data_IF_399205919319
#
_entry.id   IF_399205919319
#
_cell.length_a   1.000
_cell.length_b   1.000
_cell.length_c   1.000
_cell.angle_alpha   90.00
_cell.angle_beta   90.00
_cell.angle_gamma   90.00
#
_symmetry.space_group_name_H-M   'P 1'
#
loop_
_entity.id
_entity.type
_entity.pdbx_description
1 polymer ?
#
# COMPACT_ATOMS: atom_id res chain seq x y z
N UNK A 1 -5.84 15.47 4.23
CA UNK A 1 -5.52 14.09 3.29
C UNK A 1 -6.53 13.78 4.09
N UNK A 2 -7.15 13.25 2.75
CA UNK A 2 -8.91 11.76 3.29
C UNK A 2 -7.67 10.44 4.13
N UNK A 3 -8.04 10.10 5.27
CA UNK A 3 -7.41 8.16 5.91
C UNK A 3 -7.88 7.57 4.58
N UNK A 4 -6.98 6.43 4.56
CA UNK A 4 -7.69 4.96 4.24
C UNK A 4 -9.37 4.65 4.65
N UNK A 5 -9.52 5.02 5.75
CA UNK A 5 -10.39 4.70 6.74
C UNK A 5 -12.05 5.27 5.80
N UNK A 6 -11.50 6.80 5.66
CA UNK A 6 -12.71 7.69 5.19
C UNK A 6 -12.64 7.45 3.59
N UNK A 7 -11.97 6.78 3.41
CA UNK A 7 -12.12 6.53 1.69
C UNK A 7 -12.72 5.44 1.41
N UNK A 8 -12.14 4.27 2.36
CA UNK A 8 -13.27 3.01 2.53
C UNK A 8 -14.58 3.23 3.48
N UNK A 9 -14.92 4.02 3.98
CA UNK A 9 -16.26 4.53 4.34
C UNK A 9 -16.78 4.97 2.93
N UNK A 10 -16.67 5.87 2.34
CA UNK A 10 -17.27 6.39 1.11
C UNK A 10 -17.37 5.28 -0.07
N UNK A 11 -16.18 3.95 0.10
CA UNK A 11 -16.37 3.15 -1.30
C UNK A 11 -17.37 2.55 -0.77
N UNK A 12 -18.08 2.54 0.59
CA UNK A 12 -19.28 1.41 1.07
C UNK A 12 -20.51 1.70 0.42
N UNK A 13 -20.05 3.36 0.82
CA UNK A 13 -21.88 4.10 0.62
C UNK A 13 -21.59 3.98 -0.79
N UNK A 14 -21.09 3.70 -1.86
CA UNK A 14 -20.93 4.12 -2.75
C UNK A 14 -21.44 2.31 -3.60
N UNK A 15 -21.04 1.82 -2.94
CA UNK A 15 -21.30 0.47 -3.46
C UNK A 15 -23.14 0.19 -3.08
N UNK A 16 -23.29 0.78 -1.80
CA UNK A 16 -25.10 1.01 -1.45
C UNK A 16 -25.93 1.23 -2.41
N UNK A 17 -25.40 2.72 -2.71
CA UNK A 17 -25.89 3.62 -3.59
C UNK A 17 -26.10 2.71 -5.02
N UNK A 18 -25.37 1.96 -5.68
CA UNK A 18 -25.28 1.42 -6.74
C UNK A 18 -26.29 -0.28 -6.92
N UNK A 19 -26.45 -0.62 -5.88
CA UNK A 19 -27.37 -1.30 -5.52
C UNK A 19 -29.11 -1.06 -5.92
N UNK A 20 -29.04 0.38 -5.65
CA UNK A 20 -30.69 0.77 -6.02
C UNK A 20 -31.58 0.50 -7.45
N UNK A 21 -32.46 0.19 -7.54
CA UNK A 21 -33.34 -0.57 -8.39
C UNK A 21 -33.66 0.76 -9.28
N UNK A 22 -33.88 2.21 -9.06
CA UNK A 22 -34.19 3.13 -9.55
C UNK A 22 -33.00 4.03 -10.30
N UNK A 23 -31.77 3.27 -9.57
CA UNK A 23 -30.78 4.40 -10.52
C UNK A 23 -30.48 4.04 -12.08
N UNK A 24 -30.05 4.92 -12.47
CA UNK A 24 -30.05 5.44 -13.71
C UNK A 24 -28.23 4.70 -14.85
N UNK A 25 -28.80 4.15 -15.49
CA UNK A 25 -27.06 3.43 -16.13
C UNK A 25 -26.37 4.62 -16.48
N UNK A 26 -26.24 5.70 -16.72
CA UNK A 26 -25.14 7.10 -16.87
C UNK A 26 -24.88 6.93 -15.62
N UNK A 27 -25.76 7.28 -14.12
CA UNK A 27 -25.56 7.47 -12.86
C UNK A 27 -24.87 6.17 -12.57
N UNK A 28 -25.10 4.85 -12.95
CA UNK A 28 -24.49 3.98 -12.41
C UNK A 28 -23.11 4.26 -12.83
N UNK A 29 -22.68 4.00 -13.92
CA UNK A 29 -21.47 4.17 -14.45
C UNK A 29 -20.77 5.42 -13.99
N UNK A 30 -21.09 6.75 -13.91
CA UNK A 30 -19.91 7.62 -13.08
C UNK A 30 -20.20 6.86 -11.40
N UNK A 31 -20.76 6.58 -10.94
CA UNK A 31 -20.78 5.83 -9.09
C UNK A 31 -19.26 5.21 -9.01
N UNK A 32 -19.75 3.75 -10.45
CA UNK A 32 -18.45 3.18 -10.76
C UNK A 32 -17.03 3.88 -10.96
N UNK A 33 -17.17 4.75 -11.85
CA UNK A 33 -15.76 5.14 -12.10
C UNK A 33 -15.27 5.96 -10.66
N UNK A 34 -16.03 6.78 -10.01
CA UNK A 34 -15.58 6.97 -9.05
C UNK A 34 -14.97 6.08 -8.03
N UNK A 35 -15.68 4.85 -7.75
CA UNK A 35 -15.77 3.77 -6.95
C UNK A 35 -13.93 3.29 -7.75
N UNK A 36 -13.45 2.80 -8.06
CA UNK A 36 -12.40 2.71 -9.26
C UNK A 36 -11.31 3.84 -9.10
N UNK A 37 -11.88 5.09 -9.06
CA UNK A 37 -10.59 5.95 -8.32
C UNK A 37 -10.39 6.11 -7.02
N UNK A 38 -11.58 5.37 -6.30
CA UNK A 38 -11.55 5.49 -4.56
C UNK A 38 -10.53 4.59 -4.78
N UNK A 39 -10.51 3.22 -4.96
CA UNK A 39 -10.10 2.32 -5.08
C UNK A 39 -8.50 2.29 -5.09
N UNK A 40 -8.27 2.85 -6.52
CA UNK A 40 -6.83 3.00 -6.43
C UNK A 40 -5.87 4.38 -5.87
N UNK A 41 -6.44 5.05 -5.26
CA UNK A 41 -6.44 6.24 -4.41
C UNK A 41 -6.26 5.09 -2.80
N UNK A 42 -6.85 4.14 -2.55
CA UNK A 42 -6.11 3.33 -1.76
C UNK A 42 -4.49 2.29 -1.58
N UNK A 43 -4.74 1.98 -2.72
CA UNK A 43 -3.76 1.20 -2.88
C UNK A 43 -2.49 1.94 -3.32
N UNK A 44 -2.66 3.64 -3.50
CA UNK A 44 -1.07 4.29 -3.66
C UNK A 44 -1.06 4.27 -2.30
N UNK A 45 -1.99 4.55 -1.39
CA UNK A 45 -1.45 4.94 0.11
C UNK A 45 -1.08 4.04 0.55
N UNK A 46 -1.61 2.41 0.16
CA UNK A 46 -0.91 1.59 0.68
C UNK A 46 0.04 0.93 0.51
N UNK A 47 0.39 1.11 -0.68
CA UNK A 47 1.95 1.72 -1.28
C UNK A 47 2.94 1.94 -0.82
N UNK A 48 2.75 3.15 -0.56
CA UNK A 48 3.34 4.74 0.12
C UNK A 48 3.69 3.66 1.78
N UNK A 49 2.36 3.35 2.11
CA UNK A 49 2.77 2.96 3.80
C UNK A 49 3.60 1.79 3.66
N UNK A 50 3.39 0.42 3.01
CA UNK A 50 4.69 -0.41 2.68
C UNK A 50 5.77 -0.22 2.76
N UNK A 51 6.34 0.67 1.42
CA UNK A 51 7.49 1.80 1.44
C UNK A 51 8.14 2.54 2.70
N UNK A 52 7.55 2.77 3.91
CA UNK A 52 7.51 3.23 5.09
C UNK A 52 8.54 2.31 5.38
N UNK A 53 6.83 1.13 5.86
CA UNK A 53 7.71 -0.10 6.69
C UNK A 53 8.98 -0.61 6.29
N UNK A 54 9.35 -0.52 5.21
CA UNK A 54 9.92 -1.41 4.19
C UNK A 54 11.49 -0.81 4.61
N UNK A 55 11.55 0.74 4.46
CA UNK A 55 12.40 1.72 5.22
C UNK A 55 13.10 1.47 6.41
N UNK A 56 11.87 0.93 7.23
CA UNK A 56 11.93 0.86 8.93
C UNK A 56 12.52 -0.52 9.02
N UNK A 57 11.82 -1.53 8.50
CA UNK A 57 13.14 -2.99 8.40
C UNK A 57 14.07 -3.00 7.97
N UNK A 58 14.55 -2.31 7.12
CA UNK A 58 15.85 -2.97 6.57
C UNK A 58 16.72 -1.51 6.65
N UNK A 59 16.47 -0.71 7.61
CA UNK A 59 17.47 0.23 8.40
C UNK A 59 18.39 -0.79 9.05
N UNK A 60 19.50 -0.88 9.10
CA UNK A 60 20.17 -1.22 9.97
C UNK A 60 20.53 -0.41 10.78
N UNK A 61 20.61 -1.58 12.12
CA UNK A 61 20.87 -0.75 13.43
C UNK A 61 21.43 0.33 13.60
N UNK A 62 21.38 1.70 13.24
CA UNK A 62 22.38 2.42 13.93
C UNK A 62 22.18 2.81 15.87
N UNK A 63 22.32 1.83 16.00
CA UNK A 63 22.98 1.42 17.27
C UNK A 63 24.85 2.15 17.03
N UNK A 64 25.36 3.42 17.67
CA UNK A 64 26.65 3.90 16.97
C UNK A 64 26.95 4.21 15.95
N UNK A 65 26.50 5.66 15.83
CA UNK A 65 27.83 6.56 15.69
C UNK A 65 27.42 7.78 15.97
N UNK A 66 27.99 8.48 17.13
CA UNK A 66 28.03 9.91 17.28
C UNK A 66 29.34 10.04 16.38
N UNK A 67 29.34 11.02 15.65
CA UNK A 67 30.21 11.98 15.05
C UNK A 67 31.60 11.58 14.15
N UNK A 68 31.47 12.19 12.67
CA UNK A 68 32.66 12.85 12.27
C UNK A 68 32.27 13.18 10.87
N UNK A 69 32.42 14.74 10.35
CA UNK A 69 33.52 15.20 9.38
C UNK A 69 32.71 14.71 8.07
N UNK A 70 32.43 15.87 7.39
CA UNK A 70 32.37 15.86 6.08
C UNK A 70 33.30 15.43 5.01
N UNK A 71 32.51 14.77 3.89
CA UNK A 71 33.05 15.45 2.36
C UNK A 71 32.15 13.84 1.61
N UNK A 72 32.09 15.47 0.12
CA UNK A 72 31.71 15.01 -1.10
C UNK A 72 32.36 13.76 -1.97
N UNK A 73 31.87 12.57 -2.50
CA UNK A 73 32.68 11.93 -3.52
C UNK A 73 31.79 11.43 -4.75
N UNK A 74 31.58 11.88 -5.55
CA UNK A 74 30.93 10.87 -6.89
C UNK A 74 31.80 9.58 -7.11
N UNK A 75 30.79 8.46 -7.20
CA UNK A 75 31.05 7.41 -7.99
C UNK A 75 29.62 7.09 -8.39
N UNK A 76 30.19 6.39 -9.80
CA UNK A 76 29.11 5.71 -11.23
C UNK A 76 29.21 4.28 -10.88
N UNK A 77 27.81 4.13 -11.17
CA UNK A 77 27.10 2.99 -12.11
C UNK A 77 27.51 1.43 -11.13
N UNK A 78 26.58 0.44 -10.49
CA UNK A 78 26.47 -0.75 -11.12
C UNK A 78 24.85 -1.37 -11.15
N UNK A 79 24.40 -2.03 -12.01
CA UNK A 79 22.61 -2.57 -12.57
C UNK A 79 22.09 -3.07 -10.61
N UNK A 80 21.34 -2.93 -10.56
CA UNK A 80 20.59 -3.31 -9.38
C UNK A 80 19.45 -4.24 -10.36
N UNK A 81 19.54 -5.19 -10.35
CA UNK A 81 18.21 -6.18 -10.64
C UNK A 81 16.79 -5.66 -10.18
N UNK A 82 16.12 -5.20 -10.14
CA UNK A 82 14.91 -5.12 -10.03
C UNK A 82 13.47 -5.91 -9.71
N UNK A 83 14.32 -6.97 -8.79
CA UNK A 83 13.52 -7.62 -8.27
C UNK A 83 13.06 -7.03 -6.89
N UNK A 84 11.47 -6.53 -7.22
CA UNK A 84 10.88 -6.76 -5.99
C UNK A 84 10.65 -7.34 -4.62
N UNK A 85 11.55 -6.71 -3.78
CA UNK A 85 11.27 -7.84 -2.17
C UNK A 85 9.74 -7.94 -2.02
N UNK A 86 9.61 -9.02 -2.35
CA UNK A 86 8.03 -9.58 -2.01
C UNK A 86 7.82 -9.47 -0.51
N UNK A 87 6.68 -8.69 0.19
CA UNK A 87 6.93 -9.08 1.58
C UNK A 87 6.18 -10.31 2.26
N UNK A 88 6.69 -11.01 2.22
CA UNK A 88 6.99 -12.33 2.83
C UNK A 88 5.85 -12.43 4.30
N UNK A 89 5.40 -11.14 5.04
CA UNK A 89 4.91 -11.24 6.18
C UNK A 89 3.71 -12.12 5.72
N UNK A 90 2.62 -12.18 4.35
CA UNK A 90 1.45 -12.45 4.30
C UNK A 90 1.66 -14.44 4.11
N UNK A 91 2.61 -15.17 3.76
CA UNK A 91 2.56 -16.17 3.67
C UNK A 91 2.51 -16.38 4.80
N UNK A 92 0.74 -16.74 5.38
CA UNK A 92 1.23 -17.55 6.34
C UNK A 92 0.55 -19.49 6.38
N UNK A 93 1.29 -20.07 6.29
CA UNK A 93 1.13 -21.14 6.12
C UNK A 93 0.05 -21.67 7.20
N UNK A 94 -0.95 -22.18 6.53
CA UNK A 94 -1.88 -22.90 7.40
C UNK A 94 -1.36 -23.73 8.45
N UNK A 95 -0.66 -23.80 9.57
CA UNK A 95 -0.50 -24.98 10.56
C UNK A 95 -1.80 -25.34 10.46
N UNK A 96 -1.51 -26.73 9.65
CA UNK A 96 -2.05 -28.38 9.68
C UNK A 96 -2.33 -28.24 11.08
N UNK A 97 -3.35 -28.09 11.70
CA UNK A 97 -4.67 -28.42 12.76
C UNK A 97 -4.68 -30.57 12.81
N UNK A 98 -3.64 -31.07 13.38
CA UNK A 98 -3.81 -32.51 13.47
C UNK A 98 -4.72 -32.19 14.19
N UNK A 99 -5.93 -33.11 14.11
CA UNK A 99 -6.83 -33.32 14.88
C UNK A 99 -6.37 -35.02 15.34
N UNK A 100 -6.03 -35.09 16.59
CA UNK A 100 -6.07 -36.37 17.31
C UNK A 100 -7.32 -36.84 17.91
#
# INVERSE_FOLDING_TARGET
>A
MNTIEERLEKLEKLSDSIKDSDLGIEEAMALFDEGIKLVRGIEKDLDAMEGKIQMLMNQPDEEETEKAGASKSKSKTKKANSAKPELELFNFEPKSVSHE
#
